data_IF_061200561729
#
_entry.id   IF_061200561729
#
_cell.length_a   1.000
_cell.length_b   1.000
_cell.length_c   1.000
_cell.angle_alpha   90.00
_cell.angle_beta   90.00
_cell.angle_gamma   90.00
#
_symmetry.space_group_name_H-M   'P 1'
#
loop_
_entity.id
_entity.type
_entity.pdbx_description
1 polymer ?
#
# COMPACT_ATOMS: atom_id res chain seq x y z
N UNK A 1 5.88 17.83 -4.76
CA UNK A 1 4.47 18.36 -3.91
C UNK A 1 4.61 17.01 -3.30
N UNK A 2 4.12 16.67 -1.98
CA UNK A 2 4.61 15.32 -1.63
C UNK A 2 3.07 14.88 -1.45
N UNK A 3 3.16 13.36 -2.54
CA UNK A 3 1.95 12.97 -2.60
C UNK A 3 1.75 11.07 -1.77
N UNK A 4 0.63 10.83 -1.48
CA UNK A 4 0.44 9.86 -0.81
C UNK A 4 -0.88 9.26 -1.39
N UNK A 5 -0.75 7.91 -1.14
CA UNK A 5 -1.74 6.79 -1.86
C UNK A 5 -2.45 6.07 -1.18
N UNK A 6 -3.95 6.02 -1.88
CA UNK A 6 -4.94 4.71 -0.79
C UNK A 6 -5.19 3.75 -2.23
N UNK A 7 -5.23 2.43 -1.25
CA UNK A 7 -5.89 1.26 -1.92
C UNK A 7 -7.22 1.61 -1.99
N UNK A 8 -7.84 0.49 -2.70
CA UNK A 8 -9.50 0.07 -2.57
C UNK A 8 -9.88 -1.11 -3.38
N UNK A 9 -10.52 -1.76 -3.06
CA UNK A 9 -11.46 -2.73 -4.08
C UNK A 9 -11.94 -2.08 -5.08
N UNK A 10 -12.22 -3.01 -6.17
CA UNK A 10 -12.86 -2.36 -7.20
C UNK A 10 -14.35 -1.88 -7.13
N UNK A 11 -14.96 -2.87 -5.92
CA UNK A 11 -16.35 -3.13 -5.70
C UNK A 11 -16.62 -1.72 -4.28
N UNK A 12 -15.66 -0.77 -3.89
CA UNK A 12 -16.28 0.05 -3.33
C UNK A 12 -15.91 1.82 -4.18
N UNK A 13 -15.85 1.96 -5.56
CA UNK A 13 -15.58 3.02 -6.33
C UNK A 13 -16.84 3.80 -5.97
N UNK A 14 -17.88 3.97 -6.42
CA UNK A 14 -18.90 4.06 -6.40
C UNK A 14 -19.22 4.64 -4.80
N UNK A 15 -19.38 4.48 -3.48
CA UNK A 15 -19.06 4.45 -2.33
C UNK A 15 -18.11 5.86 -1.51
N UNK A 16 -16.59 5.65 -2.38
CA UNK A 16 -15.53 6.34 -2.36
C UNK A 16 -16.18 7.92 -2.68
N UNK A 17 -16.84 8.10 -4.23
CA UNK A 17 -17.16 9.32 -5.16
C UNK A 17 -18.85 9.13 -4.61
N UNK A 18 -19.31 8.60 -3.50
CA UNK A 18 -20.79 8.51 -3.56
C UNK A 18 -21.28 10.90 -3.09
N UNK A 19 -20.04 11.06 -2.88
CA UNK A 19 -20.69 12.66 -2.53
C UNK A 19 -20.37 13.41 -3.30
N UNK A 20 -20.74 14.72 -3.87
CA UNK A 20 -20.61 15.26 -4.92
C UNK A 20 -19.22 15.96 -3.70
N UNK A 21 -18.48 16.56 -4.62
CA UNK A 21 -17.16 16.93 -4.09
C UNK A 21 -16.21 16.27 -3.01
N UNK A 22 -16.61 15.75 -2.60
CA UNK A 22 -16.07 14.14 -1.55
C UNK A 22 -15.53 13.30 -1.84
N UNK A 23 -14.35 12.96 -1.61
CA UNK A 23 -14.06 11.06 -1.42
C UNK A 23 -13.67 10.60 -0.02
N UNK A 24 -14.80 9.56 0.13
CA UNK A 24 -14.70 8.80 1.48
C UNK A 24 -13.85 8.13 1.47
N UNK A 25 -12.89 8.00 2.39
CA UNK A 25 -12.20 6.83 3.00
C UNK A 25 -12.30 6.35 3.99
N UNK A 26 -12.50 5.16 4.39
CA UNK A 26 -12.63 3.99 5.78
C UNK A 26 -11.26 4.89 6.73
N UNK A 27 -12.10 4.79 7.86
CA UNK A 27 -11.38 4.44 8.81
C UNK A 27 -11.82 3.53 10.10
N UNK A 28 -10.38 2.72 10.40
CA UNK A 28 -10.69 1.35 11.11
C UNK A 28 -10.26 2.28 12.63
N UNK A 29 -10.76 1.28 13.78
CA UNK A 29 -9.93 1.46 14.91
C UNK A 29 -8.83 0.89 15.18
N UNK A 30 -7.72 0.88 15.97
CA UNK A 30 -6.28 -0.13 16.37
C UNK A 30 -6.82 -1.41 16.60
N UNK A 31 -8.57 -2.10 17.41
CA UNK A 31 -8.69 -3.35 17.26
C UNK A 31 -8.98 -3.75 15.99
N UNK A 32 -9.45 -3.22 15.23
CA UNK A 32 -10.05 -3.93 14.05
C UNK A 32 -9.49 -3.99 12.57
N UNK A 33 -7.48 -3.70 13.59
CA UNK A 33 -6.28 -3.61 12.31
C UNK A 33 -6.54 -5.77 11.39
N UNK A 34 -5.83 -5.52 10.64
CA UNK A 34 -5.39 -6.61 9.77
C UNK A 34 -4.85 -7.52 10.06
N UNK A 35 -3.37 -7.23 10.88
CA UNK A 35 -2.56 -7.70 11.67
C UNK A 35 -2.33 -7.50 13.18
N UNK A 36 -2.98 -9.00 13.82
CA UNK A 36 -3.13 -8.58 15.83
C UNK A 36 -1.52 -8.06 16.18
N UNK A 37 -0.57 -8.26 15.51
CA UNK A 37 0.73 -7.73 15.86
C UNK A 37 0.75 -6.58 15.84
N UNK A 38 -0.04 -5.69 14.96
CA UNK A 38 0.39 -4.09 14.47
C UNK A 38 0.91 -3.58 15.66
N UNK A 39 0.41 -3.25 16.83
CA UNK A 39 0.44 -2.41 17.67
C UNK A 39 1.76 -2.80 18.45
N UNK A 40 2.88 -1.92 18.50
CA UNK A 40 4.07 -1.98 18.52
C UNK A 40 4.29 -1.68 20.48
N UNK A 41 3.38 -2.41 21.13
CA UNK A 41 3.49 -1.94 22.49
C UNK A 41 3.88 -2.89 23.44
N UNK A 42 4.99 -3.72 22.78
CA UNK A 42 5.75 -5.10 23.29
C UNK A 42 6.64 -4.44 24.56
N UNK A 43 6.54 -4.86 25.67
CA UNK A 43 7.38 -4.21 26.99
C UNK A 43 8.58 -5.07 26.80
N UNK A 44 9.60 -4.93 27.74
CA UNK A 44 10.83 -5.87 27.54
C UNK A 44 10.42 -6.92 28.87
N UNK A 45 10.55 -8.32 28.70
CA UNK A 45 10.18 -9.27 29.78
C UNK A 45 10.95 -9.60 30.40
N UNK A 46 11.78 -8.65 30.77
CA UNK A 46 12.52 -8.20 32.22
C UNK A 46 11.56 -7.48 33.05
N UNK A 47 10.70 -6.50 32.78
CA UNK A 47 9.63 -5.38 33.24
C UNK A 47 9.43 -6.63 34.62
N UNK A 48 9.00 -5.84 35.57
CA UNK A 48 8.42 -5.87 36.63
C UNK A 48 7.05 -5.98 36.71
N UNK A 49 6.57 -6.80 37.30
CA UNK A 49 5.21 -7.53 37.63
C UNK A 49 4.16 -5.98 38.18
N UNK A 50 4.98 -5.28 39.23
CA UNK A 50 3.98 -3.70 39.78
C UNK A 50 4.33 -3.05 38.64
N UNK A 51 5.81 -2.83 37.56
CA UNK A 51 5.87 -1.81 36.25
C UNK A 51 4.43 -2.31 35.29
N UNK A 52 4.46 -3.63 34.82
CA UNK A 52 3.34 -4.17 33.92
C UNK A 52 2.13 -4.01 34.44
N UNK A 53 1.70 -3.69 35.84
CA UNK A 53 0.19 -3.48 36.41
C UNK A 53 0.03 -1.92 36.11
N UNK A 54 1.31 -1.19 36.59
CA UNK A 54 1.09 0.27 36.23
C UNK A 54 0.57 0.54 34.58
N UNK A 55 1.78 0.16 33.77
CA UNK A 55 1.47 0.41 32.37
C UNK A 55 0.00 0.36 32.02
N UNK A 56 -0.29 -1.15 32.75
CA UNK A 56 -1.45 -1.36 31.82
C UNK A 56 -2.41 -0.72 32.36
N UNK A 57 -3.01 0.34 33.75
CA UNK A 57 -3.74 0.53 34.45
C UNK A 57 -3.49 2.32 33.13
N UNK A 58 -2.35 2.89 33.31
CA UNK A 58 -2.27 3.93 32.66
C UNK A 58 -2.67 4.20 31.11
N UNK A 59 -2.37 3.09 30.36
CA UNK A 59 -2.08 3.11 28.92
C UNK A 59 -3.48 2.05 28.46
N UNK A 60 -3.73 1.24 29.02
CA UNK A 60 -4.93 0.37 28.86
C UNK A 60 -6.39 1.22 28.99
N UNK A 61 -6.46 2.76 29.87
CA UNK A 61 -7.04 3.55 29.09
C UNK A 61 -7.28 4.48 27.90
N UNK A 62 -6.34 4.34 27.31
CA UNK A 62 -6.63 5.16 26.31
C UNK A 62 -7.43 5.15 25.06
N UNK A 63 -7.99 5.77 25.19
CA UNK A 63 -9.58 6.02 23.77
C UNK A 63 -8.58 6.02 22.41
N UNK A 64 -9.04 4.43 21.93
CA UNK A 64 -9.21 4.28 20.44
C UNK A 64 -9.35 5.56 19.48
N UNK A 65 -8.47 6.09 18.45
CA UNK A 65 -9.16 6.76 17.22
C UNK A 65 -9.36 5.95 15.92
N UNK A 66 -10.09 6.92 15.17
CA UNK A 66 -10.31 6.33 14.09
C UNK A 66 -9.24 6.71 13.43
N UNK A 67 -8.72 5.60 12.30
CA UNK A 67 -7.36 5.85 11.90
C UNK A 67 -7.78 5.13 10.30
N UNK A 68 -7.21 5.92 8.90
CA UNK A 68 -6.96 5.67 8.23
C UNK A 68 -5.51 5.89 7.70
N UNK A 69 -5.18 4.67 6.86
CA UNK A 69 -3.70 4.37 6.48
C UNK A 69 -3.99 4.40 4.99
N UNK A 70 -2.36 5.34 4.41
CA UNK A 70 -2.46 5.50 3.08
C UNK A 70 -0.54 4.63 2.98
N UNK A 71 -0.08 4.47 1.25
CA UNK A 71 1.10 4.37 1.36
C UNK A 71 1.74 5.85 0.67
N UNK A 72 3.42 5.91 0.82
CA UNK A 72 3.40 6.82 0.12
C UNK A 72 4.15 6.10 -1.78
N UNK A 73 3.78 4.94 -1.91
CA UNK A 73 3.86 4.47 -3.27
C UNK A 73 2.70 3.80 -3.64
N UNK A 74 2.21 3.78 -4.87
CA UNK A 74 1.14 3.27 -5.39
C UNK A 74 1.05 2.53 -6.78
N UNK A 75 3.00 2.19 -6.03
CA UNK A 75 3.39 0.69 -6.87
C UNK A 75 3.89 -0.88 -6.61
N UNK A 76 3.34 -0.57 -4.97
CA UNK A 76 3.41 -1.67 -4.20
C UNK A 76 2.76 -2.85 -4.36
N UNK A 77 3.84 -4.22 -5.17
CA UNK A 77 3.22 -5.21 -5.52
C UNK A 77 2.09 -5.91 -4.50
N UNK A 78 2.56 -6.17 -2.99
CA UNK A 78 2.08 -6.88 -1.90
C UNK A 78 0.63 -5.79 -1.44
N UNK A 79 0.72 -4.34 -2.13
CA UNK A 79 -0.27 -3.69 -1.38
C UNK A 79 -1.21 -3.70 -2.58
N UNK A 80 -1.10 -3.76 -3.83
CA UNK A 80 -2.31 -4.37 -4.54
C UNK A 80 -2.93 -6.03 -4.35
N UNK A 81 -1.91 -6.72 -4.28
CA UNK A 81 -2.37 -8.51 -3.75
C UNK A 81 -3.51 -7.96 -2.55
N UNK A 82 -3.01 -7.25 -1.28
CA UNK A 82 -4.24 -7.56 -0.38
C UNK A 82 -4.98 -6.46 0.14
N UNK A 83 -4.76 -4.82 -0.54
CA UNK A 83 -5.83 -3.73 -0.42
C UNK A 83 -6.47 -3.35 -1.74
N UNK A 84 -5.81 -3.78 -2.71
CA UNK A 84 -6.44 -3.98 -4.17
C UNK A 84 -7.25 -5.08 -4.77
N UNK A 85 -7.80 -5.52 -3.74
CA UNK A 85 -8.17 -7.27 -4.28
C UNK A 85 -7.38 -8.04 -5.63
N UNK A 86 -6.64 -8.45 -5.26
CA UNK A 86 -5.45 -9.43 -6.14
C UNK A 86 -5.55 -8.68 -7.19
N UNK A 87 -4.70 -7.25 -7.22
CA UNK A 87 -4.71 -6.21 -8.36
C UNK A 87 -5.73 -6.17 -9.11
N UNK A 88 -7.20 -5.94 -8.63
CA UNK A 88 -8.51 -5.49 -9.90
C UNK A 88 -8.95 -4.38 -8.80
N UNK A 89 -8.18 -4.06 -8.26
CA UNK A 89 -8.66 -2.81 -7.59
C UNK A 89 -7.85 -1.17 -7.85
N UNK A 90 -7.98 -0.17 -7.53
CA UNK A 90 -7.52 1.39 -8.29
C UNK A 90 -7.19 2.01 -6.79
N UNK A 91 -6.21 2.72 -6.80
CA UNK A 91 -5.54 3.38 -5.98
C UNK A 91 -6.19 4.94 -6.27
N UNK A 92 -6.17 5.68 -5.35
CA UNK A 92 -6.12 7.25 -4.96
C UNK A 92 -5.33 7.87 -4.71
N UNK A 93 -4.62 8.94 -5.70
CA UNK A 93 -3.29 9.67 -5.33
C UNK A 93 -3.84 10.67 -4.37
N UNK A 94 -3.50 11.36 -3.43
CA UNK A 94 -3.21 12.71 -2.80
C UNK A 94 -2.31 13.78 -2.49
N UNK A 95 -2.63 14.89 -2.27
CA UNK A 95 -1.86 16.10 -2.02
C UNK A 95 -1.57 15.98 -0.39
N UNK A 96 -0.48 15.59 -0.07
CA UNK A 96 -0.36 15.57 1.52
C UNK A 96 0.01 16.96 2.17
N UNK A 97 0.26 17.67 0.94
CA UNK A 97 0.65 19.11 1.78
C UNK A 97 -1.04 19.75 1.95
N UNK A 98 -1.55 19.79 1.03
CA UNK A 98 -3.22 20.51 1.07
C UNK A 98 -4.22 19.63 2.23
N UNK A 99 -3.99 18.05 2.25
CA UNK A 99 -4.00 17.16 3.68
C UNK A 99 -3.59 18.15 5.00
N UNK A 100 -2.55 18.11 5.25
CA UNK A 100 -2.27 18.42 6.61
C UNK A 100 -2.89 19.51 7.00
N UNK A 101 -2.83 20.93 6.03
CA UNK A 101 -3.32 22.01 5.92
C UNK A 101 -4.62 21.70 6.60
N UNK A 102 -5.60 21.33 5.59
CA UNK A 102 -7.41 21.20 6.26
C UNK A 102 -7.08 20.30 7.25
N UNK A 103 -6.89 18.95 7.55
CA UNK A 103 -7.15 18.20 8.79
C UNK A 103 -6.25 18.68 9.74
N UNK A 104 -5.77 20.30 9.98
CA UNK A 104 -4.63 20.46 10.98
C UNK A 104 -5.65 20.62 12.49
N UNK A 105 -4.13 20.22 12.95
CA UNK A 105 -4.67 19.15 14.51
C UNK A 105 -4.90 17.90 14.54
N UNK A 106 -5.00 17.42 13.03
CA UNK A 106 -4.81 15.36 13.49
C UNK A 106 -3.75 14.83 12.91
N UNK A 107 -2.93 14.05 13.39
CA UNK A 107 -1.40 13.89 13.06
C UNK A 107 -2.01 13.29 11.80
N UNK A 108 -0.91 13.29 10.47
CA UNK A 108 -0.79 12.89 9.30
C UNK A 108 0.52 12.81 9.43
N UNK A 109 1.54 11.67 9.95
CA UNK A 109 2.64 10.97 10.02
C UNK A 109 3.16 9.67 9.17
N UNK A 110 3.97 9.59 8.74
CA UNK A 110 4.88 8.82 8.28
C UNK A 110 4.86 7.24 9.35
N UNK A 111 4.75 6.33 9.06
CA UNK A 111 5.26 5.37 10.44
C UNK A 111 6.49 4.89 10.53
N UNK A 112 6.61 4.70 11.77
CA UNK A 112 8.36 4.46 12.02
C UNK A 112 8.13 2.68 12.22
N UNK A 113 9.12 2.05 11.13
CA UNK A 113 9.66 0.51 11.17
C UNK A 113 10.71 0.40 12.12
N UNK A 114 10.33 -0.87 13.04
CA UNK A 114 11.43 -1.00 13.74
C UNK A 114 11.26 -2.76 13.99
N UNK A 115 12.47 -3.39 14.54
CA UNK A 115 12.15 -4.57 14.98
C UNK A 115 12.13 -4.92 16.67
N UNK A 116 12.32 -3.70 17.36
CA UNK A 116 12.24 -3.74 18.80
C UNK A 116 11.76 -2.52 19.66
N UNK A 117 10.44 -2.83 20.61
CA UNK A 117 10.17 -1.59 21.12
C UNK A 117 11.24 -0.40 21.43
N UNK A 118 10.51 0.49 21.18
CA UNK A 118 11.59 1.77 21.54
C UNK A 118 12.29 1.87 22.59
N UNK A 119 13.39 2.23 23.08
CA UNK A 119 14.27 2.02 24.18
C UNK A 119 13.96 3.36 25.27
N UNK A 120 13.34 4.41 24.91
CA UNK A 120 12.90 5.11 25.91
C UNK A 120 11.71 5.10 26.67
N UNK A 121 11.18 3.53 25.75
CA UNK A 121 9.69 3.22 26.22
C UNK A 121 9.63 2.90 27.67
N UNK A 122 11.03 2.19 28.28
CA UNK A 122 11.69 1.22 29.34
C UNK A 122 11.69 2.16 30.42
N UNK A 123 12.52 3.72 30.12
CA UNK A 123 12.85 4.77 31.01
C UNK A 123 11.65 5.42 31.58
N UNK A 124 11.10 5.87 30.24
CA UNK A 124 9.52 6.50 30.48
C UNK A 124 8.83 5.72 31.76
N UNK A 125 8.29 4.29 31.38
CA UNK A 125 7.45 3.00 32.17
C UNK A 125 8.61 4.02 33.85
N UNK A 126 9.80 3.15 33.68
CA UNK A 126 10.70 3.34 35.32
C UNK A 126 10.10 4.80 35.69
N UNK A 127 10.14 5.67 34.93
CA UNK A 127 10.14 6.84 35.38
C UNK A 127 8.99 7.27 36.31
N UNK A 128 7.86 7.18 35.55
CA UNK A 128 6.52 6.81 35.74
C UNK A 128 6.03 6.09 36.61
N UNK A 129 6.68 5.08 36.86
CA UNK A 129 6.03 4.05 38.27
C UNK A 129 6.72 3.86 39.41
N UNK A 130 7.69 5.03 39.24
CA UNK A 130 9.01 5.22 40.93
C UNK A 130 8.47 6.23 41.27
N UNK A 131 8.51 7.66 40.01
CA UNK A 131 7.50 9.23 40.84
C UNK A 131 6.59 8.91 40.98
N UNK A 132 5.45 8.09 40.33
CA UNK A 132 4.21 8.24 40.76
C UNK A 132 3.36 10.23 40.33
N UNK A 133 3.97 10.92 39.76
CA UNK A 133 3.77 11.82 39.92
C UNK A 133 2.84 11.88 38.34
N UNK A 134 1.48 12.50 38.41
CA UNK A 134 0.94 12.65 37.01
C UNK A 134 1.39 13.30 35.96
N UNK A 135 2.39 14.15 35.84
CA UNK A 135 2.97 14.14 34.86
C UNK A 135 3.94 13.54 33.81
N UNK A 136 4.36 12.21 34.96
CA UNK A 136 5.45 11.28 34.24
C UNK A 136 3.97 10.12 33.62
N UNK A 137 2.64 9.92 34.59
CA UNK A 137 1.76 9.03 33.93
C UNK A 137 1.28 9.43 32.39
N UNK A 138 1.12 11.19 32.46
CA UNK A 138 0.74 12.11 31.22
C UNK A 138 1.70 11.72 29.78
N UNK A 139 3.56 11.51 30.33
CA UNK A 139 3.80 11.63 29.04
C UNK A 139 4.16 10.28 28.73
N UNK A 140 4.10 9.25 29.62
CA UNK A 140 3.98 8.11 29.35
C UNK A 140 2.79 7.16 28.32
N UNK A 141 1.37 8.38 28.96
CA UNK A 141 0.35 7.94 28.01
C UNK A 141 0.63 8.45 26.43
N UNK A 142 0.75 9.82 26.37
CA UNK A 142 1.05 10.45 25.24
C UNK A 142 2.19 9.67 24.56
N UNK A 143 3.48 8.49 25.11
CA UNK A 143 4.57 8.18 24.38
C UNK A 143 3.52 6.95 23.87
N UNK A 144 3.01 6.28 24.80
CA UNK A 144 2.37 4.61 24.05
C UNK A 144 1.49 5.25 23.13
N UNK A 145 0.70 6.34 23.40
CA UNK A 145 -0.66 6.90 22.37
C UNK A 145 0.48 6.85 21.26
N UNK A 146 1.84 7.75 20.45
CA UNK A 146 2.01 7.84 19.55
C UNK A 146 2.72 6.41 18.78
N UNK A 147 3.70 5.89 19.70
CA UNK A 147 4.41 4.67 19.57
C UNK A 147 3.37 3.77 19.03
N UNK A 148 1.59 4.03 19.40
CA UNK A 148 0.66 2.43 19.04
C UNK A 148 0.18 3.16 17.62
N UNK A 149 0.29 4.41 17.19
CA UNK A 149 -0.33 4.54 15.89
C UNK A 149 1.10 5.02 14.86
N UNK A 150 1.77 5.47 14.83
CA UNK A 150 3.11 5.58 14.19
C UNK A 150 4.35 4.75 14.11
N UNK A 151 3.88 3.88 15.12
CA UNK A 151 5.00 2.64 14.95
C UNK A 151 4.76 1.38 14.45
N UNK A 152 5.74 0.43 13.55
CA UNK A 152 5.48 -0.70 12.81
C UNK A 152 6.54 -1.61 13.19
N UNK A 153 5.90 -3.33 12.90
CA UNK A 153 6.78 -4.01 12.53
C UNK A 153 7.98 -3.64 11.60
N UNK A 154 9.04 -4.10 11.40
CA UNK A 154 9.76 -3.67 9.94
C UNK A 154 9.64 -4.70 8.52
N UNK A 155 9.46 -5.48 9.12
CA UNK A 155 8.58 -6.61 8.02
C UNK A 155 7.56 -6.22 7.15
N UNK A 156 7.09 -5.19 7.80
CA UNK A 156 5.90 -4.23 6.87
C UNK A 156 6.30 -2.80 6.16
N UNK A 157 7.87 -2.70 6.04
CA UNK A 157 8.33 -1.65 5.79
C UNK A 157 8.20 -1.65 4.46
N UNK A 158 7.72 -2.09 3.61
CA UNK A 158 7.43 -2.51 2.05
C UNK A 158 6.03 -1.75 1.40
N UNK A 159 5.19 -1.46 3.29
CA UNK A 159 3.65 -0.68 2.81
C UNK A 159 4.40 0.82 2.75
N UNK A 160 5.23 1.36 3.53
CA UNK A 160 5.51 2.92 3.35
C UNK A 160 4.40 3.71 3.72
N UNK A 161 3.64 3.26 4.97
CA UNK A 161 2.94 3.86 5.92
C UNK A 161 3.19 5.14 6.06
N UNK A 162 1.81 5.81 5.30
CA UNK A 162 1.37 6.90 6.37
C UNK A 162 -0.10 7.16 7.10
N UNK A 163 -0.08 7.34 8.51
CA UNK A 163 -1.53 7.52 8.53
C UNK A 163 -2.45 8.89 8.98
N UNK A 164 -3.43 9.05 9.01
CA UNK A 164 -4.16 10.56 9.79
C UNK A 164 -5.13 9.39 10.97
N UNK A 165 -4.21 10.42 12.11
CA UNK A 165 -5.24 10.11 13.63
C UNK A 165 -6.51 10.73 13.64
N UNK A 166 -7.68 10.51 13.54
CA UNK A 166 -8.48 11.08 13.59
C UNK A 166 -8.98 11.38 15.05
N UNK A 167 -8.04 12.79 15.76
CA UNK A 167 -8.09 13.32 16.78
C UNK A 167 -9.37 14.30 16.92
N UNK A 168 -9.86 15.15 15.92
CA UNK A 168 -10.86 16.06 15.94
C UNK A 168 -12.35 15.32 15.80
N UNK A 169 -12.83 14.03 15.62
CA UNK A 169 -13.71 13.35 15.39
C UNK A 169 -14.85 14.00 13.91
N UNK A 170 -13.60 13.51 13.44
CA UNK A 170 -14.15 14.22 12.15
C UNK A 170 -15.04 13.10 10.81
N UNK A 171 -14.51 12.09 11.63
CA UNK A 171 -15.33 11.07 10.96
C UNK A 171 -16.85 10.90 10.83
N UNK A 172 -17.39 10.47 10.04
CA UNK A 172 -19.09 9.61 10.12
C UNK A 172 -19.37 8.43 9.94
N UNK A 173 -19.90 7.92 11.06
CA UNK A 173 -20.60 6.45 11.09
C UNK A 173 -21.07 6.67 9.85
N UNK A 174 -21.01 5.26 8.80
CA UNK A 174 -21.79 5.06 7.77
C UNK A 174 -22.03 3.57 7.57
N UNK A 175 -23.30 2.70 7.82
CA UNK A 175 -23.15 1.22 7.70
C UNK A 175 -22.38 0.41 9.04
N UNK A 176 -21.90 1.21 10.26
CA UNK A 176 -20.86 0.47 10.72
C UNK A 176 -20.04 0.80 10.32
N UNK A 177 -19.80 1.84 9.89
CA UNK A 177 -18.10 2.27 8.88
C UNK A 177 -18.17 3.76 9.44
N UNK A 178 -16.97 3.56 10.40
CA UNK A 178 -16.30 5.47 9.87
C UNK A 178 -15.36 5.41 8.62
N UNK A 179 -16.48 6.91 8.57
CA UNK A 179 -15.76 7.13 7.00
C UNK A 179 -15.25 8.41 6.99
N UNK A 180 -14.02 9.14 6.74
CA UNK A 180 -13.69 10.57 6.81
C UNK A 180 -13.79 11.08 5.15
N UNK A 181 -14.34 11.79 5.24
CA UNK A 181 -14.80 13.09 3.78
C UNK A 181 -13.24 13.79 3.60
N UNK A 182 -12.91 13.10 2.60
CA UNK A 182 -11.60 14.52 1.75
C UNK A 182 -12.03 15.23 0.86
N UNK A 183 -11.99 16.28 0.93
CA UNK A 183 -12.45 17.45 -0.53
C UNK A 183 -11.47 16.79 -1.55
N UNK A 184 -12.72 16.75 -2.82
CA UNK A 184 -12.06 16.12 -4.01
C UNK A 184 -11.01 16.97 -4.61
N UNK A 185 -10.52 18.53 -4.20
CA UNK A 185 -9.43 19.24 -4.67
C UNK A 185 -8.34 18.80 -3.79
N UNK A 186 -8.41 17.70 -3.02
CA UNK A 186 -6.95 17.53 -2.72
C UNK A 186 -7.01 15.66 -3.26
N UNK A 187 -7.62 15.28 -4.19
CA UNK A 187 -7.24 14.33 -5.04
C UNK A 187 -6.99 14.71 -6.23
N UNK A 188 -5.66 14.09 -6.70
CA UNK A 188 -4.73 14.51 -8.00
C UNK A 188 -4.39 13.35 -9.17
N UNK A 189 -5.11 12.17 -8.58
CA UNK A 189 -5.43 11.59 -9.60
C UNK A 189 -6.21 9.58 -9.04
N UNK A 190 -6.12 9.27 -9.67
CA UNK A 190 -7.20 7.48 -9.85
C UNK A 190 -5.93 6.74 -10.87
N UNK A 191 -6.07 5.83 -10.12
CA UNK A 191 -4.87 4.62 -10.85
C UNK A 191 -5.62 3.36 -10.91
N UNK A 192 -6.02 2.55 -12.03
CA UNK A 192 -6.84 0.98 -11.87
C UNK A 192 -5.53 0.03 -11.72
N UNK A 193 -5.96 -1.10 -11.90
CA UNK A 193 -5.38 -2.08 -11.58
C UNK A 193 -4.94 -2.78 -12.70
N UNK A 194 -3.90 -3.59 -13.32
CA UNK A 194 -3.78 -4.44 -14.45
C UNK A 194 -5.07 -5.62 -14.39
N UNK A 195 -5.68 -5.55 -13.46
CA UNK A 195 -6.50 -6.45 -13.61
C UNK A 195 -8.44 -5.67 -13.57
N UNK A 196 -8.36 -4.53 -13.56
CA UNK A 196 -9.56 -3.86 -13.22
C UNK A 196 -10.71 -4.43 -14.20
N UNK A 197 -12.03 -4.30 -13.68
CA UNK A 197 -12.74 -5.17 -14.58
C UNK A 197 -13.15 -4.55 -15.77
N UNK A 198 -13.32 -4.60 -17.23
CA UNK A 198 -13.61 -4.02 -17.89
C UNK A 198 -14.68 -3.65 -17.88
N UNK A 199 -16.22 -3.82 -17.24
CA UNK A 199 -17.34 -3.44 -17.06
C UNK A 199 -17.56 -1.90 -16.37
N UNK A 200 -16.44 -1.95 -15.47
CA UNK A 200 -15.86 -0.83 -14.64
C UNK A 200 -15.38 0.21 -15.41
N UNK A 201 -14.59 -0.07 -16.51
CA UNK A 201 -13.89 0.81 -16.83
C UNK A 201 -14.07 2.41 -17.15
N UNK A 202 -15.27 2.30 -17.81
CA UNK A 202 -15.56 3.31 -18.39
C UNK A 202 -16.26 4.13 -16.99
N UNK A 203 -16.64 3.54 -16.03
CA UNK A 203 -17.22 4.47 -14.56
C UNK A 203 -15.96 5.16 -13.98
N UNK A 204 -15.11 4.36 -14.07
CA UNK A 204 -13.87 5.30 -13.45
C UNK A 204 -13.28 6.38 -14.49
N UNK A 205 -13.61 6.07 -15.66
CA UNK A 205 -13.23 7.40 -16.53
C UNK A 205 -13.94 8.65 -16.46
N UNK A 206 -15.42 8.29 -16.11
CA UNK A 206 -16.40 9.15 -16.26
C UNK A 206 -16.16 9.85 -14.53
N UNK A 207 -15.87 9.31 -13.60
CA UNK A 207 -15.80 9.94 -12.20
C UNK A 207 -14.07 10.52 -11.85
N UNK A 208 -12.99 9.89 -13.05
CA UNK A 208 -11.79 11.02 -13.46
C UNK A 208 -12.29 12.63 -14.09
N UNK A 209 -13.20 12.35 -14.92
CA UNK A 209 -13.49 13.38 -15.81
C UNK A 209 -14.62 14.47 -15.10
N UNK A 210 -14.92 13.84 -14.52
CA UNK A 210 -16.35 14.23 -13.68
C UNK A 210 -15.44 15.42 -12.35
N UNK A 211 -14.40 15.09 -11.91
CA UNK A 211 -13.16 15.59 -10.70
C UNK A 211 -12.35 16.13 -11.08
N UNK A 212 -11.92 16.39 -12.54
CA UNK A 212 -10.78 17.09 -13.14
C UNK A 212 -9.65 15.88 -12.74
N UNK A 213 -9.58 14.98 -12.18
CA UNK A 213 -8.44 13.72 -12.13
C UNK A 213 -7.70 13.04 -13.22
N UNK A 214 -6.32 13.26 -13.07
CA UNK A 214 -5.53 12.34 -13.99
C UNK A 214 -5.71 10.76 -14.05
N UNK A 215 -6.34 10.04 -14.87
CA UNK A 215 -6.63 8.90 -14.79
C UNK A 215 -5.65 7.91 -15.86
N UNK A 216 -4.74 7.08 -14.85
CA UNK A 216 -3.77 6.14 -14.70
C UNK A 216 -4.21 4.41 -14.78
N UNK A 217 -3.88 3.63 -15.96
CA UNK A 217 -3.66 2.38 -15.49
C UNK A 217 -2.28 1.87 -15.25
N UNK A 218 -2.39 1.10 -14.14
CA UNK A 218 -1.45 0.25 -14.18
C UNK A 218 -0.49 -1.13 -15.11
N UNK A 219 0.28 -0.83 -15.60
CA UNK A 219 0.71 -2.35 -16.01
C UNK A 219 2.18 -2.77 -15.47
N UNK A 220 2.19 -3.99 -15.77
CA UNK A 220 3.42 -5.32 -15.13
C UNK A 220 4.55 -4.53 -16.38
N UNK A 221 5.27 -4.42 -16.06
CA UNK A 221 6.51 -4.98 -16.85
C UNK A 221 6.81 -6.14 -17.16
N UNK A 222 7.31 -6.78 -18.75
CA UNK A 222 7.36 -7.83 -18.83
C UNK A 222 8.72 -8.39 -19.15
N UNK A 223 9.66 -7.37 -19.03
CA UNK A 223 11.31 -7.49 -19.12
C UNK A 223 11.90 -7.20 -18.13
N UNK A 224 10.82 -6.13 -17.61
CA UNK A 224 11.40 -5.96 -15.90
C UNK A 224 10.29 -6.13 -15.48
N UNK A 225 10.11 -6.96 -13.99
CA UNK A 225 8.57 -7.01 -13.26
C UNK A 225 8.73 -5.90 -12.47
N UNK A 226 9.15 -4.48 -13.15
CA UNK A 226 8.50 -3.40 -11.83
C UNK A 226 7.02 -2.72 -12.46
N UNK A 227 6.31 -2.13 -12.15
CA UNK A 227 5.15 -1.66 -12.21
C UNK A 227 4.86 -0.49 -13.08
N UNK A 228 4.78 0.08 -13.98
CA UNK A 228 4.35 1.56 -14.93
C UNK A 228 3.23 1.80 -15.06
N UNK A 229 2.76 3.13 -15.03
CA UNK A 229 1.50 3.02 -15.50
C UNK A 229 1.11 4.22 -16.70
N UNK A 230 0.33 4.16 -17.24
CA UNK A 230 -0.24 4.58 -18.63
C UNK A 230 -1.11 5.69 -18.40
N UNK A 231 -1.47 6.89 -18.80
CA UNK A 231 -2.42 8.32 -18.70
C UNK A 231 -3.06 7.74 -20.16
N UNK A 232 -4.25 7.95 -19.69
CA UNK A 232 -5.73 8.51 -20.90
C UNK A 232 -4.78 8.73 -22.22
N UNK A 233 -3.84 9.16 -22.60
CA UNK A 233 -3.27 9.82 -23.90
C UNK A 233 -2.06 8.35 -24.31
N UNK A 234 -1.52 7.51 -23.60
CA UNK A 234 -0.67 6.35 -23.34
C UNK A 234 0.47 6.30 -23.20
N UNK A 235 0.45 8.19 -22.50
CA UNK A 235 1.47 8.05 -22.27
C UNK A 235 2.41 7.37 -20.49
N UNK A 236 3.32 7.31 -20.70
CA UNK A 236 4.45 6.41 -19.66
C UNK A 236 4.69 6.83 -18.79
N UNK A 237 4.23 6.54 -17.91
CA UNK A 237 4.83 6.88 -16.25
C UNK A 237 5.45 6.12 -15.63
N UNK A 238 6.30 6.11 -14.59
CA UNK A 238 7.02 5.23 -13.94
C UNK A 238 7.35 6.22 -12.36
N UNK A 239 7.25 5.07 -11.22
CA UNK A 239 6.90 5.90 -9.94
C UNK A 239 8.92 6.07 -9.52
N UNK A 240 9.03 7.10 -9.33
CA UNK A 240 10.74 7.19 -8.99
C UNK A 240 10.62 8.65 -7.75
N UNK A 241 11.61 7.93 -6.90
CA UNK A 241 11.84 9.23 -5.55
C UNK A 241 10.36 9.88 -5.27
N UNK A 242 9.31 9.01 -5.25
CA UNK A 242 8.32 9.51 -4.72
C UNK A 242 6.86 10.16 -5.42
N UNK A 243 7.50 10.40 -6.73
CA UNK A 243 6.21 10.79 -7.51
C UNK A 243 6.11 10.45 -8.96
N UNK A 244 5.53 10.21 -9.72
CA UNK A 244 4.92 9.48 -10.96
C UNK A 244 5.66 10.87 -11.85
N UNK A 245 6.52 10.27 -12.52
CA UNK A 245 7.28 11.28 -13.67
C UNK A 245 7.06 10.06 -15.30
N UNK A 246 7.37 11.01 -16.10
CA UNK A 246 7.69 10.66 -17.74
C UNK A 246 8.10 9.63 -17.74
N UNK A 247 8.25 8.59 -18.73
CA UNK A 247 9.68 7.59 -18.94
C UNK A 247 10.07 7.89 -20.67
N UNK A 248 11.45 8.37 -20.15
CA UNK A 248 12.23 9.14 -21.45
C UNK A 248 12.43 7.57 -22.41
N UNK A 249 12.35 6.41 -22.06
CA UNK A 249 12.97 5.60 -23.04
C UNK A 249 12.27 4.31 -22.79
N UNK A 250 11.32 4.07 -24.08
CA UNK A 250 10.54 3.13 -24.25
C UNK A 250 10.95 2.34 -25.51
N UNK A 251 9.88 0.92 -25.22
CA UNK A 251 9.74 -0.24 -26.08
C UNK A 251 9.21 0.43 -27.39
N UNK A 252 9.80 0.37 -28.27
CA UNK A 252 8.95 0.67 -29.68
C UNK A 252 7.85 0.15 -30.46
N UNK A 253 7.64 -0.97 -29.77
CA UNK A 253 6.37 -2.46 -29.71
C UNK A 253 5.84 -2.17 -28.38
N UNK A 254 6.15 -2.40 -27.57
CA UNK A 254 5.18 -2.43 -26.43
C UNK A 254 4.67 -1.33 -25.18
N UNK A 255 5.83 -0.33 -25.78
CA UNK A 255 5.96 0.97 -24.79
C UNK A 255 6.28 0.63 -23.82
N UNK A 256 7.12 -0.35 -23.24
CA UNK A 256 7.68 -0.48 -21.45
C UNK A 256 8.46 0.15 -21.86
N UNK A 257 8.90 0.84 -20.39
CA UNK A 257 10.13 1.32 -19.62
C UNK A 257 11.06 0.49 -19.88
N UNK A 258 12.39 1.23 -20.82
CA UNK A 258 13.83 0.48 -21.27
C UNK A 258 14.90 0.85 -20.15
N UNK A 259 15.60 -0.21 -19.63
CA UNK A 259 16.57 0.48 -18.50
C UNK A 259 17.70 1.05 -19.65
N UNK A 260 18.01 0.02 -20.45
CA UNK A 260 19.15 0.08 -21.33
C UNK A 260 18.43 0.80 -22.63
N UNK A 261 19.54 1.71 -23.13
CA UNK A 261 19.67 2.23 -24.26
C UNK A 261 18.95 1.83 -25.42
N UNK A 262 18.25 0.46 -25.63
CA UNK A 262 18.06 -0.46 -26.73
C UNK A 262 16.63 0.05 -27.30
N UNK A 263 16.35 -0.10 -28.43
CA UNK A 263 14.73 0.47 -28.93
C UNK A 263 13.72 -0.76 -28.86
N UNK A 264 14.11 -2.14 -28.28
CA UNK A 264 12.72 -3.01 -27.85
C UNK A 264 13.52 -3.81 -26.77
N UNK A 265 12.43 -3.95 -26.01
CA UNK A 265 12.58 -4.89 -24.66
C UNK A 265 13.44 -6.04 -25.06
N UNK A 266 13.45 -6.91 -24.18
CA UNK A 266 14.50 -8.80 -24.53
C UNK A 266 12.80 -9.62 -25.24
N UNK A 267 12.03 -9.23 -24.74
CA UNK A 267 10.71 -10.04 -25.23
C UNK A 267 10.40 -9.51 -26.54
N UNK A 268 10.26 -8.45 -27.27
CA UNK A 268 10.28 -7.87 -28.11
C UNK A 268 11.35 -7.57 -29.28
N UNK A 269 12.84 -7.91 -28.58
CA UNK A 269 13.43 -8.71 -29.73
C UNK A 269 13.73 -9.58 -30.16
N UNK A 270 12.56 -10.39 -29.96
CA UNK A 270 12.40 -12.40 -30.59
C UNK A 270 11.86 -12.22 -31.36
N UNK A 271 12.46 -12.74 -32.50
CA UNK A 271 12.41 -12.92 -34.12
C UNK A 271 11.57 -14.43 -34.36
N UNK A 272 11.42 -14.38 -35.80
CA UNK A 272 10.72 -15.23 -36.25
C UNK A 272 11.71 -16.49 -36.27
N UNK A 273 13.22 -16.29 -36.52
CA UNK A 273 14.60 -17.10 -36.20
C UNK A 273 14.78 -18.06 -34.92
N UNK A 274 14.53 -17.36 -33.80
CA UNK A 274 14.86 -17.15 -32.21
C UNK A 274 13.52 -18.11 -32.15
N UNK A 275 12.27 -18.13 -32.51
CA UNK A 275 11.33 -18.60 -32.38
C UNK A 275 11.32 -20.37 -32.73
N UNK A 276 11.58 -20.26 -34.21
CA UNK A 276 12.03 -21.40 -35.21
C UNK A 276 12.93 -22.07 -35.08
N UNK A 277 14.09 -21.69 -33.84
CA UNK A 277 15.19 -22.19 -33.37
C UNK A 277 14.87 -22.66 -31.46
N UNK A 278 14.15 -22.21 -31.29
CA UNK A 278 13.28 -22.50 -30.15
C UNK A 278 12.68 -24.09 -30.34
N UNK A 279 11.93 -23.68 -30.53
CA UNK A 279 10.88 -24.80 -31.57
C UNK A 279 11.67 -26.00 -31.72
N UNK A 280 12.54 -26.04 -32.51
CA UNK A 280 13.22 -26.94 -33.43
C UNK A 280 14.31 -27.71 -32.20
N UNK A 281 14.64 -27.06 -31.16
CA UNK A 281 15.69 -27.45 -29.90
C UNK A 281 14.91 -27.63 -28.82
N UNK A 282 13.34 -27.84 -28.64
CA UNK A 282 12.59 -28.08 -27.84
C UNK A 282 12.83 -29.28 -27.10
N UNK A 283 13.22 -29.45 -25.72
CA UNK A 283 13.52 -31.25 -25.83
C UNK A 283 12.22 -31.80 -25.30
N UNK A 284 11.04 -31.11 -24.46
CA UNK A 284 9.67 -31.50 -24.53
C UNK A 284 9.45 -32.11 -25.79
N UNK A 285 9.01 -31.08 -26.91
CA UNK A 285 8.75 -31.09 -28.25
C UNK A 285 9.63 -32.33 -28.69
N UNK A 286 10.80 -32.63 -28.88
CA UNK A 286 11.50 -33.71 -28.98
C UNK A 286 10.63 -35.36 -28.37
N UNK A 287 10.92 -35.53 -27.32
CA UNK A 287 10.42 -36.16 -26.46
C UNK A 287 8.68 -36.66 -26.62
N UNK A 288 7.82 -35.35 -27.26
CA UNK A 288 6.21 -35.91 -27.00
C UNK A 288 6.58 -36.05 -29.01
N UNK A 289 7.09 -35.93 -29.64
CA UNK A 289 7.16 -36.66 -31.14
C UNK A 289 7.44 -37.77 -31.24
N UNK A 290 8.10 -38.52 -30.05
CA UNK A 290 8.36 -40.50 -29.88
C UNK A 290 7.17 -40.36 -28.99
N UNK A 291 6.53 -39.95 -28.29
CA UNK A 291 5.33 -40.18 -27.73
C UNK A 291 5.79 -40.81 -26.01
N UNK A 292 6.73 -40.01 -25.67
CA UNK A 292 7.15 -40.70 -24.06
C UNK A 292 7.30 -39.33 -23.47
N UNK A 293 6.38 -38.40 -23.95
CA UNK A 293 6.79 -36.90 -22.66
C UNK A 293 5.89 -36.75 -21.21
N UNK A 294 4.96 -38.20 -21.38
CA UNK A 294 4.05 -38.09 -20.18
C UNK A 294 4.75 -39.42 -19.10
N UNK A 295 5.83 -39.84 -19.82
CA UNK A 295 6.39 -41.05 -19.06
C UNK A 295 7.55 -40.63 -18.69
N UNK A 296 8.36 -39.20 -19.08
CA UNK A 296 9.43 -38.51 -18.76
C UNK A 296 8.90 -37.93 -17.50
N UNK A 297 7.64 -37.54 -17.91
CA UNK A 297 7.50 -36.40 -16.66
C UNK A 297 7.30 -37.09 -15.19
N UNK A 298 6.86 -38.06 -15.47
CA UNK A 298 5.96 -38.75 -14.14
C UNK A 298 7.64 -39.30 -13.50
N UNK A 299 8.27 -39.92 -14.81
CA UNK A 299 9.94 -40.83 -13.95
C UNK A 299 10.62 -39.32 -13.23
N UNK A 300 10.67 -37.93 -14.09
CA UNK A 300 11.29 -36.67 -13.17
C UNK A 300 10.48 -36.27 -11.86
N UNK A 301 9.09 -36.41 -12.00
CA UNK A 301 8.12 -36.02 -10.65
C UNK A 301 8.84 -37.18 -9.57
N UNK A 302 8.81 -37.94 -9.80
CA UNK A 302 9.39 -39.82 -8.82
C UNK A 302 10.75 -39.68 -8.18
N UNK A 303 11.82 -38.88 -9.35
CA UNK A 303 13.20 -38.98 -8.37
C UNK A 303 13.19 -37.23 -7.61
N UNK A 304 12.31 -36.54 -7.75
CA UNK A 304 12.48 -35.52 -6.34
C UNK A 304 11.97 -35.25 -5.50
N UNK A 305 11.57 -36.74 -5.27
CA UNK A 305 10.88 -37.23 -3.28
C UNK A 305 12.19 -37.72 -2.94
#
# INVERSE_FOLDING_TARGET
>A
MSKIYKYFSHDVMRLVFDRDELCGVKCSLPKDYNDPYELFLGLDPNTSPDQLAFYNDVVGGIPQKPTTCFSKSPTVAPMWAHYAKNHSGFVIEFDLEAMQKHFDGNPIWEVSYRVRPHENLKKILETAAVSKKPRYAYDLQMFAFVESYFTKYEEWSYERECRLVDMKNLTEVLHDNSILFIPIEFVTSIIVGPKFPQEKLEESLSIAAKNDLVWYQLHIGKSYPKPYVKDGNEDVFIFQNGELSGADNLCESCSEPLKTRDTLCPWCSITNVHEEAAEQNNPFRMIDAIGELDNYMDAMGKTGK
#
